data_IF_482313853079
#
_entry.id   IF_482313853079
#
_cell.length_a   1.000
_cell.length_b   1.000
_cell.length_c   1.000
_cell.angle_alpha   90.00
_cell.angle_beta   90.00
_cell.angle_gamma   90.00
#
_symmetry.space_group_name_H-M   'P 1'
#
loop_
_entity.id
_entity.type
_entity.pdbx_description
1 polymer ?
#
# COMPACT_ATOMS: atom_id res chain seq x y z
N UNK A 1 -2.30 22.50 16.71
CA UNK A 1 -2.90 20.93 16.81
C UNK A 1 -2.31 20.38 18.04
N UNK A 2 -2.33 19.91 18.45
CA UNK A 2 -1.49 19.42 19.66
C UNK A 2 -1.36 17.95 19.17
N UNK A 3 -0.35 17.56 19.49
CA UNK A 3 -0.08 16.29 19.01
C UNK A 3 -0.80 14.82 19.13
N UNK A 4 -1.80 14.75 20.49
CA UNK A 4 -3.30 13.73 20.60
C UNK A 4 -3.92 13.98 19.25
N UNK A 5 -4.31 15.47 19.29
CA UNK A 5 -5.29 16.01 17.96
C UNK A 5 -5.02 15.48 16.79
N UNK A 6 -3.47 15.43 16.52
CA UNK A 6 -3.00 14.80 14.80
C UNK A 6 -3.03 13.99 14.79
N UNK A 7 -2.98 12.80 16.22
CA UNK A 7 -2.94 11.24 15.81
C UNK A 7 -3.85 11.19 15.75
N UNK A 8 -5.30 11.77 16.53
CA UNK A 8 -6.72 11.40 16.10
C UNK A 8 -7.02 11.98 14.72
N UNK A 9 -6.58 12.47 13.97
CA UNK A 9 -7.23 13.32 12.64
C UNK A 9 -6.50 12.11 11.93
N UNK A 10 -5.23 11.99 11.98
CA UNK A 10 -4.65 10.84 11.12
C UNK A 10 -5.65 9.16 11.17
N UNK A 11 -5.96 8.81 12.56
CA UNK A 11 -6.76 7.99 12.51
C UNK A 11 -8.09 7.83 11.70
N UNK A 12 -8.81 8.97 11.79
CA UNK A 12 -9.91 9.11 11.06
C UNK A 12 -10.08 9.03 9.15
N UNK A 13 -8.61 9.96 9.06
CA UNK A 13 -8.30 9.89 7.42
C UNK A 13 -7.61 8.64 7.47
N UNK A 14 -6.72 7.74 7.72
CA UNK A 14 -6.46 6.21 7.68
C UNK A 14 -7.61 5.88 7.32
N UNK A 15 -8.59 5.63 8.58
CA UNK A 15 -10.06 5.25 8.48
C UNK A 15 -10.33 5.26 7.39
N UNK A 16 -10.87 6.19 6.35
CA UNK A 16 -11.42 6.68 5.60
C UNK A 16 -10.69 5.76 4.15
N UNK A 17 -9.63 6.20 4.22
CA UNK A 17 -8.62 6.39 3.02
C UNK A 17 -8.65 4.59 2.79
N UNK A 18 -8.76 3.62 3.48
CA UNK A 18 -8.51 2.34 3.64
C UNK A 18 -10.02 1.67 3.58
N UNK A 19 -10.96 2.10 3.43
CA UNK A 19 -12.15 1.58 3.29
C UNK A 19 -12.40 0.38 2.60
N UNK A 20 -13.09 -0.70 2.01
CA UNK A 20 -13.20 -1.78 1.16
C UNK A 20 -13.36 -1.20 -0.63
N UNK A 21 -14.18 -0.51 -0.61
CA UNK A 21 -14.81 0.31 -1.37
C UNK A 21 -13.40 0.70 -2.30
N UNK A 22 -12.32 1.40 -1.73
CA UNK A 22 -11.05 2.04 -2.17
C UNK A 22 -9.91 0.84 -2.56
N UNK A 23 -10.53 -0.30 -2.57
CA UNK A 23 -9.12 -0.98 -2.03
C UNK A 23 -9.31 -2.11 -3.18
N UNK A 24 -7.80 -2.21 -4.06
CA UNK A 24 -7.62 -2.99 -4.89
C UNK A 24 -6.35 -4.47 -4.25
N UNK A 25 -7.17 -5.46 -4.42
CA UNK A 25 -6.67 -6.87 -3.90
C UNK A 25 -5.76 -7.68 -4.98
N UNK A 26 -4.82 -7.54 -5.22
CA UNK A 26 -4.07 -7.84 -5.86
C UNK A 26 -3.91 -10.07 -5.54
N UNK A 27 -4.15 -10.90 -6.38
CA UNK A 27 -3.78 -12.13 -5.71
C UNK A 27 -2.79 -12.76 -6.66
N UNK A 28 -1.63 -12.53 -6.06
CA UNK A 28 -0.47 -12.70 -6.81
C UNK A 28 -0.50 -14.27 -7.73
N UNK A 29 0.13 -14.62 -8.93
CA UNK A 29 0.58 -15.49 -9.99
C UNK A 29 1.57 -15.26 -10.18
N UNK A 30 2.61 -16.59 -10.47
CA UNK A 30 4.06 -16.69 -11.05
C UNK A 30 3.98 -16.10 -12.26
N UNK A 31 4.91 -14.91 -12.28
CA UNK A 31 4.77 -14.33 -13.44
C UNK A 31 4.27 -12.82 -13.73
N UNK A 32 3.06 -12.84 -12.72
CA UNK A 32 2.33 -11.26 -12.38
C UNK A 32 3.38 -10.63 -12.18
N UNK A 33 3.13 -8.69 -13.03
CA UNK A 33 3.99 -8.01 -12.59
C UNK A 33 3.21 -6.80 -12.57
N UNK A 34 2.97 -5.89 -11.17
CA UNK A 34 2.19 -4.89 -11.22
C UNK A 34 2.96 -4.04 -10.56
N UNK A 35 2.77 -2.52 -11.31
CA UNK A 35 2.70 -1.63 -11.39
C UNK A 35 1.82 -0.18 -11.07
N UNK A 36 2.21 0.70 -9.49
CA UNK A 36 1.68 1.44 -9.29
C UNK A 36 1.92 2.70 -9.26
N UNK A 37 1.13 4.07 -8.97
CA UNK A 37 2.30 5.12 -9.02
C UNK A 37 1.59 5.56 -7.19
N UNK A 38 3.30 5.58 -6.82
CA UNK A 38 3.60 5.98 -5.11
C UNK A 38 2.68 7.38 -4.83
N UNK A 39 2.53 8.39 -5.59
CA UNK A 39 2.22 9.45 -5.51
C UNK A 39 0.31 9.47 -5.15
N UNK A 40 -0.80 8.10 -5.81
CA UNK A 40 -1.98 8.50 -5.18
C UNK A 40 -2.38 7.57 -4.90
N UNK A 41 -1.51 6.36 -4.09
CA UNK A 41 -2.13 5.43 -3.05
C UNK A 41 -1.19 4.59 -2.09
N UNK A 42 -1.49 4.26 -1.24
CA UNK A 42 -1.21 3.41 -0.07
C UNK A 42 -1.11 1.81 -0.44
N UNK A 43 -0.04 1.23 -0.24
CA UNK A 43 -0.01 -0.24 -0.74
C UNK A 43 0.34 -0.91 0.62
N UNK A 44 -0.05 -2.45 1.34
CA UNK A 44 0.42 -3.05 2.12
C UNK A 44 0.38 -4.49 1.66
N UNK A 45 1.46 -5.31 1.65
CA UNK A 45 1.55 -6.29 1.94
C UNK A 45 0.57 -7.23 3.03
N UNK A 46 -0.21 -7.95 2.93
CA UNK A 46 -0.83 -8.90 3.83
C UNK A 46 -0.06 -10.45 4.06
N UNK A 47 -0.25 -10.65 5.16
CA UNK A 47 0.24 -11.94 5.56
C UNK A 47 -0.45 -13.31 5.31
N UNK A 48 -1.53 -13.24 4.82
CA UNK A 48 -2.60 -14.28 4.67
C UNK A 48 -2.55 -14.99 3.70
N UNK A 49 -1.30 -15.41 2.86
CA UNK A 49 -0.88 -16.15 1.86
C UNK A 49 -0.59 -17.42 2.37
N UNK A 50 -1.17 -18.75 1.83
CA UNK A 50 -0.53 -20.04 1.94
C UNK A 50 1.03 -19.94 1.45
N UNK A 51 1.91 -19.59 2.14
CA UNK A 51 3.24 -19.95 1.59
C UNK A 51 3.69 -21.14 1.78
N UNK A 52 3.80 -22.37 1.30
CA UNK A 52 4.77 -23.24 0.96
C UNK A 52 5.67 -23.46 0.71
N UNK A 53 6.01 -22.48 -0.29
CA UNK A 53 7.62 -22.48 -0.91
C UNK A 53 7.95 -20.62 -0.55
N UNK A 54 8.93 -20.15 -0.60
CA UNK A 54 9.80 -18.57 -0.84
C UNK A 54 9.46 -18.22 -2.00
N UNK A 55 8.77 -17.38 -2.33
CA UNK A 55 8.24 -16.69 -3.37
C UNK A 55 9.28 -15.07 -3.02
N UNK A 56 9.83 -15.03 -3.92
CA UNK A 56 10.52 -13.62 -4.53
C UNK A 56 10.22 -12.55 -4.84
N UNK A 57 9.62 -11.59 -4.52
CA UNK A 57 9.01 -10.00 -5.36
C UNK A 57 10.56 -9.39 -5.26
N UNK A 58 10.14 -8.59 -6.54
CA UNK A 58 11.33 -8.05 -7.15
C UNK A 58 10.91 -6.47 -7.21
N UNK A 59 11.47 -5.74 -6.73
CA UNK A 59 10.86 -4.38 -6.57
C UNK A 59 11.62 -3.24 -7.21
N UNK A 60 11.37 -2.71 -8.52
CA UNK A 60 12.43 -1.41 -8.83
C UNK A 60 10.87 -0.09 -8.86
N UNK A 61 11.49 1.31 -8.23
CA UNK A 61 11.00 2.33 -8.09
C UNK A 61 11.68 3.19 -9.19
N UNK A 62 11.23 4.07 -9.36
CA UNK A 62 11.41 5.34 -10.61
C UNK A 62 11.58 6.25 -8.74
N UNK A 63 12.44 7.22 -9.87
CA UNK A 63 12.52 8.68 -8.51
C UNK A 63 11.59 9.40 -9.45
N UNK A 64 11.15 10.04 -8.70
CA UNK A 64 9.78 11.06 -9.16
C UNK A 64 10.36 12.10 -9.56
N UNK A 65 10.02 13.00 -10.09
CA UNK A 65 10.78 14.60 -10.46
C UNK A 65 9.92 15.58 -9.82
N UNK A 66 9.01 15.27 -8.92
CA UNK A 66 8.56 16.90 -8.02
C UNK A 66 8.99 16.66 -6.42
N UNK A 67 9.63 17.58 -5.93
CA UNK A 67 10.01 18.00 -4.44
C UNK A 67 8.89 18.50 -4.27
N UNK A 68 7.97 17.95 -3.94
CA UNK A 68 6.48 18.28 -2.67
C UNK A 68 6.92 18.19 -1.17
#
# INVERSE_FOLDING_TARGET
MSEPEALDLLNELLAHATQEKYQYRHKWRLGDRVMWDNWCLQHKANDDYDMPQLGYVYHVMLKGDKST
#
